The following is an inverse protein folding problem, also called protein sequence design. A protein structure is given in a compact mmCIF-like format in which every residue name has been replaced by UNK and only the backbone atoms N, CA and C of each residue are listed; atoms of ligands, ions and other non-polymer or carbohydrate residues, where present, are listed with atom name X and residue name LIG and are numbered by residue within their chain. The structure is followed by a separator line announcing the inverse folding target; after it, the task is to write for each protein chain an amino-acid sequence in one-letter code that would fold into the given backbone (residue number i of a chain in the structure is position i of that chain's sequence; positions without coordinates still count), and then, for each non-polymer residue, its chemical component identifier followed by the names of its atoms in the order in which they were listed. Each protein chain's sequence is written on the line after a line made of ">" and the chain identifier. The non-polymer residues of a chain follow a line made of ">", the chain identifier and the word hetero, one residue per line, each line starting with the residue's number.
data_IF_204407748388
#
_entry.id   IF_204407748388
#
_cell.length_a   1.000
_cell.length_b   1.000
_cell.length_c   1.000
_cell.angle_alpha   90.00
_cell.angle_beta   90.00
_cell.angle_gamma   90.00
#
_symmetry.space_group_name_H-M   'P 1'
#
loop_
_entity.id
_entity.type
_entity.pdbx_description
1 polymer ?
#
# COMPACT_ATOMS: atom_id res chain seq x y z
N UNK A 1 -2.90 -48.00 38.58
CA UNK A 1 -3.22 -45.88 39.04
C UNK A 1 -2.32 -46.02 37.51
N UNK A 2 -3.51 -45.39 36.71
CA UNK A 2 -1.83 -44.57 35.15
C UNK A 2 -2.10 -43.03 35.33
N UNK A 3 -0.95 -43.46 35.43
CA UNK A 3 -0.34 -41.60 35.80
C UNK A 3 -0.50 -40.93 33.85
N UNK A 4 -1.11 -39.85 34.26
CA UNK A 4 -1.62 -38.87 33.23
C UNK A 4 -0.09 -38.15 32.62
N UNK A 5 0.83 -37.83 31.66
CA UNK A 5 1.83 -37.33 31.51
C UNK A 5 0.98 -36.07 31.28
N UNK A 6 1.61 -34.81 31.74
CA UNK A 6 1.29 -33.73 31.15
C UNK A 6 2.28 -33.31 30.33
N UNK A 7 2.55 -32.89 29.28
CA UNK A 7 2.73 -32.72 27.79
C UNK A 7 2.98 -30.81 28.34
N UNK A 8 4.41 -30.52 28.79
CA UNK A 8 4.84 -29.54 28.97
C UNK A 8 5.17 -28.76 27.50
N UNK A 9 4.30 -27.54 27.21
CA UNK A 9 4.90 -26.91 25.94
C UNK A 9 5.88 -25.88 25.89
N UNK A 10 6.96 -26.34 25.70
CA UNK A 10 8.27 -25.92 26.37
C UNK A 10 8.54 -24.79 24.92
N UNK A 11 7.80 -24.38 23.32
CA UNK A 11 7.60 -23.64 22.57
C UNK A 11 6.37 -22.76 22.87
N UNK A 12 7.14 -21.45 23.10
CA UNK A 12 6.23 -20.74 22.41
C UNK A 12 5.86 -19.63 21.37
N UNK A 13 5.10 -19.70 20.49
CA UNK A 13 5.32 -19.12 19.43
C UNK A 13 5.90 -17.47 19.73
N UNK A 14 7.43 -17.50 18.82
CA UNK A 14 8.01 -16.17 19.19
C UNK A 14 7.35 -14.51 18.51
N UNK A 15 6.71 -13.82 19.34
CA UNK A 15 6.26 -12.65 18.72
C UNK A 15 7.05 -12.56 17.48
N UNK A 16 6.31 -12.18 16.69
CA UNK A 16 7.32 -12.06 15.02
C UNK A 16 7.64 -10.89 15.25
N UNK A 17 9.24 -10.57 14.92
CA UNK A 17 9.29 -9.11 15.50
C UNK A 17 8.94 -7.96 14.74
N UNK A 18 8.44 -6.92 15.26
CA UNK A 18 7.96 -6.00 14.87
C UNK A 18 8.40 -5.60 13.21
N UNK A 19 7.66 -6.05 12.19
CA UNK A 19 8.65 -5.48 10.98
C UNK A 19 8.41 -3.92 11.08
N UNK A 20 10.18 -3.31 10.17
CA UNK A 20 10.15 -2.13 10.40
C UNK A 20 9.27 -1.36 9.52
N UNK A 21 9.06 -0.04 10.00
CA UNK A 21 8.26 0.30 9.38
C UNK A 21 8.62 1.14 8.12
N UNK A 22 7.75 0.84 7.13
CA UNK A 22 7.77 1.29 5.93
C UNK A 22 7.62 2.91 5.91
N UNK A 23 8.06 3.52 4.56
CA UNK A 23 7.83 4.91 3.82
C UNK A 23 7.36 4.71 2.64
N UNK A 24 6.72 5.68 2.61
CA UNK A 24 6.60 6.38 0.64
C UNK A 24 8.00 6.83 0.41
N UNK A 25 8.42 6.21 -0.58
CA UNK A 25 9.48 6.41 -1.77
C UNK A 25 9.51 7.77 -2.41
N UNK A 26 7.88 8.78 -2.72
CA UNK A 26 7.75 9.80 -2.40
C UNK A 26 6.78 10.66 -1.97
N UNK A 27 6.84 12.09 -1.68
CA UNK A 27 6.09 12.81 -1.13
C UNK A 27 4.32 12.64 -2.02
N UNK A 28 3.46 13.01 -0.95
CA UNK A 28 1.95 13.27 -1.64
C UNK A 28 1.96 14.83 -2.49
N UNK A 29 2.79 15.09 -2.46
CA UNK A 29 2.55 16.72 -3.27
C UNK A 29 3.79 16.70 -4.33
N UNK A 30 4.66 15.43 -4.07
CA UNK A 30 5.92 15.39 -5.10
C UNK A 30 5.02 15.47 -6.84
N UNK A 31 4.50 16.10 -6.87
CA UNK A 31 3.70 15.66 -8.37
C UNK A 31 4.33 15.98 -9.48
N UNK A 32 5.37 17.27 -9.66
CA UNK A 32 6.50 17.40 -10.71
C UNK A 32 7.53 16.17 -10.68
N UNK A 33 8.13 15.16 -10.14
CA UNK A 33 9.21 14.31 -10.29
C UNK A 33 8.59 13.14 -11.29
N UNK A 34 7.60 12.67 -11.54
CA UNK A 34 7.38 12.37 -12.93
C UNK A 34 6.01 12.91 -13.53
N UNK A 35 6.47 13.84 -14.53
CA UNK A 35 5.35 13.94 -15.65
C UNK A 35 4.48 13.52 -16.10
N UNK A 36 4.95 12.61 -16.65
CA UNK A 36 3.81 11.57 -16.94
C UNK A 36 2.99 10.91 -16.80
N UNK A 37 3.24 10.28 -14.83
CA UNK A 37 1.86 9.86 -14.21
C UNK A 37 0.81 10.92 -14.18
N UNK A 38 1.55 11.86 -13.98
CA UNK A 38 1.00 13.34 -13.72
C UNK A 38 0.04 13.92 -14.48
N UNK A 39 0.50 13.96 -15.81
CA UNK A 39 -0.29 13.93 -16.93
C UNK A 39 -1.13 13.39 -17.43
N UNK A 40 -1.06 11.35 -16.56
CA UNK A 40 -1.92 10.66 -16.96
C UNK A 40 -3.06 10.57 -16.08
N UNK A 41 -2.53 11.08 -14.82
CA UNK A 41 -3.87 11.34 -13.59
C UNK A 41 -4.20 12.27 -14.13
N UNK A 42 -3.90 13.62 -14.96
CA UNK A 42 -5.21 14.84 -15.03
C UNK A 42 -6.15 14.66 -16.54
N UNK A 43 -5.58 13.75 -17.19
CA UNK A 43 -6.25 13.35 -19.00
C UNK A 43 -7.49 12.25 -18.45
N UNK A 44 -6.78 11.08 -17.61
CA UNK A 44 -7.46 10.05 -17.96
C UNK A 44 -6.83 9.50 -16.53
N UNK A 45 -7.48 9.82 -15.41
CA UNK A 45 -7.94 9.27 -14.07
C UNK A 45 -8.12 7.92 -14.06
N UNK A 46 -9.18 7.24 -14.70
CA UNK A 46 -9.75 5.98 -14.52
C UNK A 46 -8.69 4.75 -14.97
N UNK A 47 -8.07 5.19 -16.23
CA UNK A 47 -6.90 4.45 -16.66
C UNK A 47 -6.07 4.26 -15.24
N UNK A 48 -5.54 5.35 -14.97
CA UNK A 48 -4.40 5.08 -14.13
C UNK A 48 -4.94 4.20 -12.85
N UNK A 49 -6.05 4.33 -12.29
CA UNK A 49 -6.83 3.71 -11.53
C UNK A 49 -6.83 2.35 -11.82
N UNK A 50 -7.41 1.94 -12.71
CA UNK A 50 -7.36 0.28 -13.93
C UNK A 50 -5.61 0.10 -13.71
N UNK A 51 -4.94 0.82 -13.97
CA UNK A 51 -3.07 0.56 -13.85
C UNK A 51 -2.97 0.27 -12.38
N UNK A 52 -3.03 1.14 -11.60
CA UNK A 52 -2.85 0.85 -10.13
C UNK A 52 -4.03 -0.68 -9.62
N UNK A 53 -5.50 -0.77 -10.07
CA UNK A 53 -5.75 -2.15 -9.43
C UNK A 53 -5.08 -3.19 -10.00
N UNK A 54 -4.96 -3.13 -11.80
CA UNK A 54 -4.16 -4.33 -12.34
C UNK A 54 -2.27 -5.02 -11.75
N UNK A 55 -2.01 -3.65 -11.31
CA UNK A 55 -1.09 -4.04 -10.70
C UNK A 55 -0.63 -4.66 -9.21
N UNK A 56 -1.96 -4.46 -8.55
CA UNK A 56 -2.29 -4.78 -7.01
C UNK A 56 -3.41 -6.28 -7.62
N UNK A 57 -3.76 -6.81 -8.49
CA UNK A 57 -4.58 -8.07 -8.60
C UNK A 57 -6.17 -7.66 -8.77
N UNK A 58 -6.38 -6.41 -8.28
CA UNK A 58 -7.88 -6.37 -7.79
C UNK A 58 -8.66 -5.48 -9.39
N UNK A 59 -9.85 -5.40 -9.21
CA UNK A 59 -10.49 -4.64 -9.98
C UNK A 59 -10.59 -3.36 -10.59
N UNK A 60 -10.55 -2.79 -11.99
CA UNK A 60 -10.11 -1.70 -12.74
C UNK A 60 -10.46 -0.44 -11.91
N UNK A 61 -12.02 -0.33 -11.23
CA UNK A 61 -12.56 0.67 -10.74
C UNK A 61 -12.09 1.18 -9.70
N UNK A 62 -11.30 -0.22 -8.96
CA UNK A 62 -11.00 -0.40 -7.39
C UNK A 62 -9.76 0.84 -7.00
N UNK A 63 -8.50 1.03 -7.84
CA UNK A 63 -7.83 1.89 -8.16
C UNK A 63 -7.53 3.18 -7.04
N UNK A 64 -8.54 3.90 -7.20
CA UNK A 64 -8.54 4.95 -6.74
C UNK A 64 -9.29 4.92 -5.23
N UNK A 65 -9.69 3.77 -4.42
CA UNK A 65 -10.42 3.83 -3.29
C UNK A 65 -9.40 3.86 -2.38
N UNK A 66 -10.45 4.53 -0.97
CA UNK A 66 -9.33 4.38 0.26
C UNK A 66 -9.07 3.08 0.55
N UNK A 67 -9.73 2.32 -0.17
CA UNK A 67 -9.33 0.56 0.66
C UNK A 67 -8.05 0.30 -0.07
N UNK A 68 -7.70 0.36 -1.35
CA UNK A 68 -6.45 0.14 -2.08
C UNK A 68 -5.32 0.87 -1.85
N UNK A 69 -5.50 2.41 -1.18
CA UNK A 69 -4.34 3.04 -0.54
C UNK A 69 -4.22 2.39 0.85
N UNK A 70 -5.17 1.82 1.68
CA UNK A 70 -5.10 1.27 2.93
C UNK A 70 -4.34 0.24 3.04
N UNK A 71 -5.00 -0.53 1.93
CA UNK A 71 -4.14 -2.08 1.37
C UNK A 71 -3.07 -2.18 1.09
N UNK A 72 -2.12 -0.95 0.58
CA UNK A 72 -0.97 -0.52 0.26
C UNK A 72 -0.18 -0.63 1.23
N UNK A 73 -0.46 0.34 2.21
CA UNK A 73 0.43 0.60 3.64
C UNK A 73 0.50 -0.44 4.35
N UNK A 74 -0.68 -1.05 4.37
CA UNK A 74 -0.53 -2.58 5.16
C UNK A 74 0.24 -3.00 4.72
N UNK A 75 0.15 -3.81 3.58
CA UNK A 75 1.34 -4.42 2.88
C UNK A 75 2.62 -4.06 2.94
N UNK A 76 2.95 -2.88 2.84
CA UNK A 76 4.34 -2.28 2.90
C UNK A 76 4.78 -1.78 4.56
N UNK A 77 3.67 -2.12 5.48
CA UNK A 77 3.81 -1.23 6.69
C UNK A 77 3.91 -0.09 6.68
N UNK A 78 3.44 0.79 6.46
CA UNK A 78 3.83 2.27 6.20
C UNK A 78 2.93 3.00 6.92
N UNK A 79 3.65 3.58 8.02
CA UNK A 79 2.61 3.95 9.37
C UNK A 79 1.91 5.06 8.89
N UNK A 80 0.44 5.57 9.42
CA UNK A 80 -0.35 5.86 9.06
C UNK A 80 -2.17 5.42 9.81
N UNK A 81 -3.07 6.43 8.93
CA UNK A 81 -4.37 6.19 9.52
C UNK A 81 -5.42 5.88 8.55
N UNK A 82 -6.63 4.85 8.34
CA UNK A 82 -8.04 5.25 7.61
C UNK A 82 -8.27 6.69 7.42
N UNK A 83 -8.37 7.23 8.13
CA UNK A 83 -8.30 8.83 8.45
C UNK A 83 -7.96 9.77 7.28
N UNK A 84 -6.13 9.45 7.23
CA UNK A 84 -5.34 10.31 6.82
C UNK A 84 -6.08 9.82 5.11
N UNK A 85 -5.80 8.42 4.90
CA UNK A 85 -5.74 7.92 3.62
C UNK A 85 -7.02 8.37 3.13
N UNK A 86 -8.13 8.70 3.89
CA UNK A 86 -9.67 9.44 3.13
C UNK A 86 -10.14 10.57 2.78
N UNK A 87 -8.56 11.48 3.94
CA UNK A 87 -8.83 13.04 3.63
C UNK A 87 -7.33 12.68 2.43
N UNK A 88 -6.18 11.79 1.71
CA UNK A 88 -5.79 12.15 0.86
C UNK A 88 -6.35 12.07 -0.61
N UNK A 89 -7.15 10.93 -0.75
CA UNK A 89 -7.95 10.59 -1.49
C UNK A 89 -9.22 11.22 -1.73
N UNK A 90 -9.60 12.12 -1.11
CA UNK A 90 -11.22 13.26 -1.03
C UNK A 90 -10.27 14.36 -1.32
N UNK A 91 -8.97 14.88 -0.68
CA UNK A 91 -8.77 16.46 -0.66
C UNK A 91 -7.87 16.49 -1.81
N UNK A 92 -6.81 15.07 -2.48
CA UNK A 92 -5.79 15.05 -3.37
C UNK A 92 -6.31 14.12 -4.38
N UNK A 93 -7.22 13.38 -4.47
CA UNK A 93 -7.58 11.94 -5.62
C UNK A 93 -6.33 12.01 -5.98
N UNK A 94 -5.72 12.76 -7.36
CA UNK A 94 -4.99 12.51 -8.25
C UNK A 94 -3.82 12.28 -7.75
N UNK A 95 -3.53 12.87 -6.78
CA UNK A 95 -2.28 13.26 -6.25
C UNK A 95 -1.39 11.88 -5.22
N UNK A 96 -2.72 11.34 -4.48
CA UNK A 96 -2.48 10.27 -4.36
C UNK A 96 -2.76 9.17 -4.63
N UNK A 97 -3.11 8.72 -5.96
CA UNK A 97 -3.04 7.88 -6.94
C UNK A 97 -1.62 8.17 -7.71
N UNK A 98 -1.22 9.14 -7.78
CA UNK A 98 -0.08 9.20 -8.45
C UNK A 98 1.00 8.47 -8.00
N UNK A 99 0.94 9.06 -6.44
CA UNK A 99 1.77 8.83 -5.24
C UNK A 99 1.63 7.12 -5.16
N UNK A 100 0.42 6.92 -5.25
CA UNK A 100 0.67 5.37 -5.45
C UNK A 100 0.90 4.66 -6.57
N UNK A 101 0.98 4.60 -7.57
CA UNK A 101 1.54 4.26 -8.82
C UNK A 101 2.86 4.42 -8.53
N UNK A 102 3.94 5.74 -8.56
CA UNK A 102 4.91 5.79 -8.49
C UNK A 102 5.85 4.89 -7.49
N UNK A 103 5.04 4.66 -6.45
CA UNK A 103 5.42 3.61 -5.35
C UNK A 103 5.73 2.71 -5.87
N UNK A 104 4.64 1.16 -6.57
CA UNK A 104 4.68 0.82 -7.26
C UNK A 104 5.62 0.56 -8.56
N UNK A 105 5.67 0.98 -9.45
CA UNK A 105 6.59 1.43 -10.41
C UNK A 105 8.31 1.60 -9.52
N UNK A 106 8.81 2.09 -8.59
CA UNK A 106 10.06 1.87 -7.83
C UNK A 106 10.27 1.22 -7.47
N UNK A 107 8.89 0.09 -6.48
CA UNK A 107 9.52 -0.91 -5.99
C UNK A 107 9.55 -2.53 -6.92
N UNK A 108 8.63 -2.67 -7.86
CA UNK A 108 8.94 -3.02 -8.87
C UNK A 108 10.31 -2.63 -10.05
N UNK A 109 10.62 -1.82 -9.91
CA UNK A 109 12.47 -2.00 -10.07
C UNK A 109 12.95 -2.14 -9.54
N UNK A 110 13.17 -2.25 -8.17
CA UNK A 110 13.83 -2.67 -7.35
C UNK A 110 13.43 -4.07 -6.59
N UNK A 111 12.34 -4.89 -7.52
CA UNK A 111 12.41 -5.73 -7.36
C UNK A 111 11.60 -6.66 -6.11
N UNK A 112 11.12 -5.81 -5.45
CA UNK A 112 10.07 -5.45 -3.77
C UNK A 112 8.85 -5.76 -4.32
N UNK A 113 8.37 -5.81 -5.01
CA UNK A 113 6.29 -5.48 -5.28
C UNK A 113 5.76 -6.67 -5.66
#
# INVERSE_FOLDING_TARGET
>A
LAMASEAVITVQPQFAAAQQPGQWQTGLLDVCSDCGVCLCGMFCFPCLAGQVASDMGECCLCGSSVAMRTLYRTRYNIPGSIMGDFCSVRCLAPCALCQLKRDINQRKAMGTF
#
